data_IF_056773318387
#
_entry.id   IF_056773318387
#
_cell.length_a   1.000
_cell.length_b   1.000
_cell.length_c   1.000
_cell.angle_alpha   90.00
_cell.angle_beta   90.00
_cell.angle_gamma   90.00
#
_symmetry.space_group_name_H-M   'P 1'
#
loop_
_entity.id
_entity.type
_entity.pdbx_description
1 polymer ?
#
# COMPACT_ATOMS: atom_id res chain seq x y z
N UNK A 1 14.49 9.42 -54.15
CA UNK A 1 14.33 10.15 -52.74
C UNK A 1 14.12 8.84 -52.24
N UNK A 2 15.36 8.38 -50.71
CA UNK A 2 14.95 7.31 -49.99
C UNK A 2 14.77 7.91 -48.35
N UNK A 3 13.37 7.96 -47.90
CA UNK A 3 13.14 9.24 -46.89
C UNK A 3 13.96 8.78 -45.28
N UNK A 4 14.60 7.51 -45.18
CA UNK A 4 15.24 7.67 -44.13
C UNK A 4 16.70 7.89 -44.50
N UNK A 5 16.98 8.26 -44.99
CA UNK A 5 18.64 8.65 -45.11
C UNK A 5 19.07 10.11 -45.08
N UNK A 6 18.03 10.87 -45.15
CA UNK A 6 17.37 12.16 -45.10
C UNK A 6 17.86 12.65 -43.38
N UNK A 7 17.10 11.60 -42.48
CA UNK A 7 16.65 12.14 -41.20
C UNK A 7 17.85 12.34 -40.09
N UNK A 8 18.76 11.61 -40.45
CA UNK A 8 20.17 10.72 -39.62
C UNK A 8 21.55 10.49 -40.26
N UNK A 9 22.14 11.16 -40.70
CA UNK A 9 23.09 11.21 -41.64
C UNK A 9 25.05 9.91 -40.48
N UNK A 10 24.51 9.67 -39.09
CA UNK A 10 25.22 9.55 -38.39
C UNK A 10 25.26 8.76 -37.41
N UNK A 11 24.70 7.63 -38.34
CA UNK A 11 24.67 6.21 -37.54
C UNK A 11 26.11 6.01 -37.98
N UNK A 12 26.75 6.00 -36.88
CA UNK A 12 28.35 5.28 -37.20
C UNK A 12 29.39 5.59 -35.75
N UNK A 13 29.71 4.64 -35.07
CA UNK A 13 30.41 3.64 -35.14
C UNK A 13 30.99 3.19 -33.67
N UNK A 14 30.93 1.76 -33.73
CA UNK A 14 31.79 1.14 -32.61
C UNK A 14 31.70 1.55 -30.82
N UNK A 15 31.94 0.71 -29.86
CA UNK A 15 32.18 -0.50 -29.32
C UNK A 15 32.51 -0.79 -27.76
N UNK A 16 32.14 -2.13 -27.41
CA UNK A 16 32.79 -2.50 -26.40
C UNK A 16 31.55 -3.41 -25.34
N UNK A 17 31.39 -4.21 -25.48
CA UNK A 17 31.50 -6.04 -24.83
C UNK A 17 31.69 -5.69 -23.40
N UNK A 18 30.88 -6.60 -22.63
CA UNK A 18 31.46 -6.94 -21.44
C UNK A 18 31.40 -6.25 -20.26
N UNK A 19 30.48 -6.92 -18.91
CA UNK A 19 29.48 -8.16 -19.28
C UNK A 19 29.38 -8.09 -17.07
N UNK A 20 28.23 -8.72 -16.36
CA UNK A 20 27.76 -9.02 -15.06
C UNK A 20 28.30 -8.27 -13.92
N UNK A 21 27.46 -7.44 -13.22
CA UNK A 21 27.15 -7.16 -12.17
C UNK A 21 25.35 -6.60 -11.79
N UNK A 22 25.23 -7.30 -10.58
CA UNK A 22 24.00 -7.40 -10.21
C UNK A 22 23.15 -6.07 -10.14
N UNK A 23 22.53 -5.77 -11.08
CA UNK A 23 20.91 -4.78 -10.55
C UNK A 23 21.55 -3.55 -9.57
N UNK A 24 22.08 -2.99 -10.29
CA UNK A 24 22.30 -1.56 -9.32
C UNK A 24 21.08 -0.42 -10.05
N UNK A 25 20.06 -0.63 -9.76
CA UNK A 25 19.15 0.67 -10.12
C UNK A 25 20.16 1.93 -10.02
N UNK A 26 21.00 2.11 -11.68
CA UNK A 26 21.19 3.57 -11.86
C UNK A 26 19.73 4.67 -11.56
N UNK A 27 20.01 5.44 -10.62
CA UNK A 27 19.24 6.98 -10.87
C UNK A 27 19.93 7.51 -11.35
N UNK A 28 19.56 8.29 -12.83
CA UNK A 28 20.58 9.28 -13.33
C UNK A 28 21.02 10.48 -12.47
N UNK A 29 21.48 11.12 -12.15
CA UNK A 29 22.03 11.66 -10.68
C UNK A 29 21.79 13.45 -11.12
N UNK A 30 21.51 13.73 -12.30
CA UNK A 30 21.70 15.10 -13.45
C UNK A 30 20.77 16.20 -13.33
N UNK A 31 19.82 15.95 -12.61
CA UNK A 31 19.16 17.12 -12.21
C UNK A 31 18.05 16.95 -11.32
N UNK A 32 18.35 17.30 -10.14
CA UNK A 32 17.55 18.15 -8.73
C UNK A 32 18.74 18.77 -7.87
N UNK A 33 18.36 20.07 -8.54
CA UNK A 33 18.47 21.42 -7.38
C UNK A 33 17.76 21.36 -6.25
N UNK A 34 18.90 21.33 -5.04
CA UNK A 34 18.47 21.94 -3.74
C UNK A 34 16.66 21.72 -2.92
N UNK A 35 16.79 20.61 -2.54
CA UNK A 35 15.81 19.97 -1.44
C UNK A 35 15.75 18.60 -0.95
N UNK A 36 16.89 18.73 -0.12
CA UNK A 36 17.01 17.61 0.66
C UNK A 36 16.46 16.47 0.75
N UNK A 37 16.81 15.45 0.34
CA UNK A 37 16.22 14.05 0.34
C UNK A 37 16.95 13.74 1.25
N UNK A 38 16.13 13.20 2.75
CA UNK A 38 16.82 12.87 4.02
C UNK A 38 16.81 11.64 3.34
N UNK A 39 17.85 11.14 3.11
CA UNK A 39 18.26 9.43 3.15
C UNK A 39 17.44 8.27 4.09
N UNK A 40 16.50 8.54 3.91
CA UNK A 40 15.69 7.03 5.00
C UNK A 40 16.63 6.12 4.98
N UNK A 41 16.88 5.56 6.20
CA UNK A 41 17.23 4.45 7.08
C UNK A 41 16.72 3.30 6.52
N UNK A 42 17.47 2.05 6.30
CA UNK A 42 16.46 0.99 6.19
C UNK A 42 15.84 0.37 7.09
N UNK A 43 16.01 1.05 8.64
CA UNK A 43 15.17 0.82 9.89
C UNK A 43 13.70 1.68 9.24
N UNK A 44 13.79 2.64 8.88
CA UNK A 44 12.57 4.15 8.04
C UNK A 44 11.87 3.32 7.07
N UNK A 45 12.39 2.50 6.19
CA UNK A 45 11.95 1.88 5.33
C UNK A 45 10.94 0.87 5.55
N UNK A 46 11.78 -0.30 6.39
CA UNK A 46 10.52 -1.50 6.93
C UNK A 46 9.96 -1.00 7.60
N UNK A 47 9.98 0.11 8.82
CA UNK A 47 9.47 0.36 9.06
C UNK A 47 7.83 0.94 8.68
N UNK A 48 8.15 1.96 7.15
CA UNK A 48 6.88 2.12 7.02
C UNK A 48 6.39 1.08 5.75
N UNK A 49 7.43 -0.15 5.34
CA UNK A 49 6.70 -1.31 4.52
C UNK A 49 5.64 -1.92 5.65
N UNK A 50 6.06 -1.99 6.99
CA UNK A 50 5.06 -2.68 7.88
C UNK A 50 3.97 -2.21 8.17
N UNK A 51 3.90 -0.30 8.52
CA UNK A 51 2.85 0.02 8.66
C UNK A 51 1.97 0.04 6.84
N UNK A 52 2.47 0.41 5.93
CA UNK A 52 1.92 0.17 4.63
C UNK A 52 0.91 -1.38 4.49
N UNK A 53 1.63 -2.56 5.12
CA UNK A 53 1.22 -4.00 5.07
C UNK A 53 0.11 -4.34 6.39
N UNK A 54 0.37 -3.15 7.44
CA UNK A 54 -1.16 -3.32 8.47
C UNK A 54 -2.37 -2.32 7.77
N UNK A 55 -2.18 -1.71 7.18
CA UNK A 55 -3.04 -0.92 6.27
C UNK A 55 -3.99 -1.22 5.00
N UNK A 56 -3.15 -2.00 4.48
CA UNK A 56 -3.85 -2.37 3.14
C UNK A 56 -4.05 -4.06 3.54
N UNK A 57 -4.55 -4.21 5.40
CA UNK A 57 -4.81 -6.15 5.79
C UNK A 57 -6.20 -6.16 5.38
N UNK A 58 -5.89 -7.13 4.10
CA UNK A 58 -7.47 -7.70 3.82
C UNK A 58 -8.60 -7.97 4.94
N UNK A 59 -9.80 -7.63 4.47
CA UNK A 59 -10.78 -8.39 5.85
C UNK A 59 -10.50 -9.52 6.25
N UNK A 60 -10.14 -10.47 5.41
CA UNK A 60 -10.40 -11.97 5.32
C UNK A 60 -9.34 -12.28 3.84
N UNK A 61 -8.62 -13.58 4.11
CA UNK A 61 -8.29 -13.76 3.08
C UNK A 61 -8.57 -13.70 1.49
N UNK A 62 -8.24 -13.25 0.53
CA UNK A 62 -9.08 -13.04 -1.13
C UNK A 62 -9.96 -11.94 -0.85
N UNK A 63 -9.95 -10.86 0.07
CA UNK A 63 -11.07 -10.26 0.50
C UNK A 63 -10.15 -8.65 -0.63
N UNK A 64 -10.48 -8.44 -1.86
CA UNK A 64 -9.72 -7.01 -2.48
C UNK A 64 -10.82 -5.64 -2.39
N UNK A 65 -12.08 -6.25 -1.59
CA UNK A 65 -12.75 -4.83 -1.97
C UNK A 65 -12.74 -4.36 -0.43
N UNK A 66 -12.38 -5.22 0.19
CA UNK A 66 -12.34 -4.55 1.86
C UNK A 66 -11.57 -5.20 2.63
N UNK A 67 -11.17 -3.25 3.42
CA UNK A 67 -9.80 -3.69 3.83
C UNK A 67 -10.21 -3.81 5.63
N UNK A 68 -9.50 -4.31 6.52
CA UNK A 68 -9.66 -3.92 8.11
C UNK A 68 -9.63 -2.72 8.59
N UNK A 69 -9.02 -1.77 8.28
CA UNK A 69 -8.78 -0.38 8.51
C UNK A 69 -10.33 0.37 8.24
N UNK A 70 -10.10 -0.13 6.91
CA UNK A 70 -11.75 1.47 6.45
C UNK A 70 -12.75 0.27 6.85
N UNK A 71 -12.92 -0.85 7.13
CA UNK A 71 -14.19 -1.43 7.76
C UNK A 71 -14.57 -1.22 8.96
N UNK A 72 -13.47 -1.14 9.71
CA UNK A 72 -13.61 -0.76 10.88
C UNK A 72 -13.98 1.05 10.92
N UNK A 73 -13.33 1.58 10.38
CA UNK A 73 -13.72 3.30 10.82
C UNK A 73 -15.83 3.26 9.23
N UNK A 74 -15.86 2.31 8.44
CA UNK A 74 -17.00 2.83 8.28
C UNK A 74 -18.54 2.13 9.44
N UNK A 75 -17.91 1.15 10.46
CA UNK A 75 -18.48 0.33 11.16
C UNK A 75 -18.48 1.64 12.07
N UNK A 76 -17.59 2.07 12.96
CA UNK A 76 -17.28 2.94 13.51
C UNK A 76 -18.36 4.52 13.57
N UNK A 77 -17.98 4.70 11.86
CA UNK A 77 -19.05 6.16 11.72
C UNK A 77 -20.80 5.84 11.80
N UNK A 78 -21.01 4.52 11.09
CA UNK A 78 -22.35 3.90 11.31
C UNK A 78 -22.90 4.54 12.79
N UNK A 79 -21.73 3.56 13.82
CA UNK A 79 -22.46 3.41 15.16
C UNK A 79 -22.85 5.23 15.38
N UNK A 80 -21.75 6.18 15.45
CA UNK A 80 -21.74 7.32 15.25
C UNK A 80 -23.10 7.91 15.22
N UNK A 81 -23.33 7.84 13.55
CA UNK A 81 -23.86 8.57 13.02
C UNK A 81 -25.33 8.21 13.33
N UNK A 82 -26.10 6.89 14.01
CA UNK A 82 -27.19 5.89 13.82
C UNK A 82 -27.16 6.65 16.18
N UNK A 83 -26.29 7.48 16.76
CA UNK A 83 -25.79 6.76 17.76
C UNK A 83 -25.92 5.85 18.80
N UNK A 84 -25.81 4.41 18.00
CA UNK A 84 -26.30 3.24 18.78
C UNK A 84 -25.32 2.98 20.22
N UNK A 85 -25.91 2.28 20.83
CA UNK A 85 -25.30 1.72 22.14
C UNK A 85 -24.18 0.89 21.94
N UNK A 86 -22.87 0.81 22.35
CA UNK A 86 -21.79 -0.30 22.49
C UNK A 86 -22.69 -1.50 22.57
N UNK A 87 -23.55 -1.66 23.01
CA UNK A 87 -23.89 -3.01 23.67
C UNK A 87 -24.67 -3.62 22.03
N UNK A 88 -25.80 -2.65 21.63
CA UNK A 88 -26.07 -2.81 20.08
C UNK A 88 -25.02 -3.22 19.10
N UNK A 89 -24.23 -2.16 19.07
CA UNK A 89 -23.13 -2.24 18.21
C UNK A 89 -22.04 -3.57 18.22
N UNK A 90 -21.92 -4.16 19.49
CA UNK A 90 -21.10 -5.17 20.07
C UNK A 90 -21.86 -6.43 19.40
N UNK A 91 -23.38 -6.42 19.72
CA UNK A 91 -24.02 -7.25 18.96
C UNK A 91 -24.26 -7.56 17.33
N UNK A 92 -24.76 -6.59 16.73
CA UNK A 92 -24.28 -6.15 15.37
C UNK A 92 -23.33 -7.08 14.66
N UNK A 93 -21.36 -6.41 15.15
CA UNK A 93 -20.54 -7.14 15.02
C UNK A 93 -20.32 -8.89 14.95
N UNK A 94 -21.16 -8.96 16.47
CA UNK A 94 -20.97 -10.64 16.62
C UNK A 94 -22.04 -11.26 15.52
N UNK A 95 -22.71 -10.58 14.82
CA UNK A 95 -23.47 -11.10 13.52
C UNK A 95 -22.93 -11.26 12.62
N UNK A 96 -22.28 -9.93 12.13
CA UNK A 96 -21.29 -9.99 10.90
C UNK A 96 -20.06 -10.96 10.93
N UNK A 97 -19.52 -10.69 12.16
CA UNK A 97 -18.62 -11.73 12.59
C UNK A 97 -18.90 -13.56 11.66
N UNK A 98 -19.92 -13.79 12.06
CA UNK A 98 -20.22 -15.47 12.33
C UNK A 98 -21.15 -15.38 10.72
N UNK A 99 -21.38 -14.16 9.96
CA UNK A 99 -21.92 -14.12 8.39
C UNK A 99 -20.74 -14.42 7.80
N UNK A 100 -19.59 -13.77 8.15
CA UNK A 100 -18.26 -13.83 6.83
C UNK A 100 -17.32 -15.28 7.29
N UNK A 101 -16.59 -15.33 6.56
CA UNK A 101 -15.64 -16.34 6.76
C UNK A 101 -14.95 -16.04 7.98
N UNK A 102 -14.41 -17.61 8.38
CA UNK A 102 -14.02 -17.47 9.92
C UNK A 102 -12.79 -17.13 10.27
N UNK A 103 -11.69 -16.69 8.97
CA UNK A 103 -10.31 -16.10 9.01
C UNK A 103 -10.79 -14.42 9.24
N UNK A 104 -11.96 -14.23 9.05
CA UNK A 104 -11.99 -12.48 9.30
C UNK A 104 -11.29 -11.93 10.31
N UNK A 105 -11.06 -10.62 10.22
CA UNK A 105 -10.09 -9.75 11.12
C UNK A 105 -10.89 -8.46 11.57
N UNK A 106 -12.45 -8.58 11.75
CA UNK A 106 -13.30 -7.73 12.60
C UNK A 106 -12.88 -7.98 13.50
N UNK A 107 -12.99 -6.55 14.48
CA UNK A 107 -12.77 -6.84 15.89
C UNK A 107 -14.09 -7.46 16.74
N UNK A 108 -14.06 -8.13 17.24
CA UNK A 108 -15.13 -8.56 18.35
C UNK A 108 -15.75 -7.93 19.02
N UNK A 109 -15.65 -6.74 19.71
CA UNK A 109 -16.28 -5.77 20.40
C UNK A 109 -15.80 -4.10 19.85
N UNK A 110 -16.60 -3.32 20.72
CA UNK A 110 -16.46 -1.52 19.94
C UNK A 110 -15.27 -1.45 20.59
N UNK A 111 -14.93 -1.97 21.91
CA UNK A 111 -13.64 -1.71 22.76
C UNK A 111 -12.62 -2.13 21.59
N UNK A 112 -12.60 -3.15 21.42
CA UNK A 112 -11.21 -3.55 20.69
C UNK A 112 -11.06 -2.93 19.12
N UNK A 113 -12.29 -2.78 18.51
CA UNK A 113 -12.56 -1.80 17.51
C UNK A 113 -11.17 -0.25 17.38
N UNK A 114 -11.67 0.60 18.65
CA UNK A 114 -11.08 1.63 18.95
C UNK A 114 -9.68 1.11 19.25
N UNK A 115 -9.26 -0.12 19.48
CA UNK A 115 -7.85 0.06 19.61
C UNK A 115 -6.77 -0.33 18.27
N UNK A 116 -7.85 -0.45 16.89
CA UNK A 116 -7.09 -0.84 15.57
C UNK A 116 -7.14 0.91 14.91
N UNK A 117 -8.11 1.55 15.74
CA UNK A 117 -8.20 2.60 15.29
C UNK A 117 -6.98 3.62 16.12
#
# INVERSE_FOLDING_TARGET
>A
MNIINDMYPHASHHHRQNVLEADEVLLDDDILGNNQTSKMSRQEIDNYERLLTEAQKELYPGCKDFFVLTSIVELMQLKVKNLMANKCFDELIGILKRMLPKENQLPPTHRQAQKVL
#
